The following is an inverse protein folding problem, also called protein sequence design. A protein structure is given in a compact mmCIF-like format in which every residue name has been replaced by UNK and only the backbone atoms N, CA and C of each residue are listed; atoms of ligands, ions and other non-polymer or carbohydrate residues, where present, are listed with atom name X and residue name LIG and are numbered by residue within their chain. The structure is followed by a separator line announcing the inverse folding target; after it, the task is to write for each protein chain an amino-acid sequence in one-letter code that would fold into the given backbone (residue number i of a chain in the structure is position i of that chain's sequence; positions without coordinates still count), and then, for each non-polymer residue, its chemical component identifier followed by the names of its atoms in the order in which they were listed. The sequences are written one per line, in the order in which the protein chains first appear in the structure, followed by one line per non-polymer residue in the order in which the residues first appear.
data_IF_135086316901
#
_entry.id   IF_135086316901
#
_cell.length_a   1.000
_cell.length_b   1.000
_cell.length_c   1.000
_cell.angle_alpha   90.00
_cell.angle_beta   90.00
_cell.angle_gamma   90.00
#
_symmetry.space_group_name_H-M   'P 1'
#
loop_
_entity.id
_entity.type
_entity.pdbx_description
1 polymer ?
#
# COMPACT_ATOMS: atom_id res chain seq x y z
N UNK A 1 1.60 -8.12 0.16
CA UNK A 1 1.30 -8.57 -1.20
C UNK A 1 1.53 -7.79 -2.09
N UNK A 2 1.35 -7.82 -3.36
CA UNK A 2 1.39 -6.31 -3.96
C UNK A 2 -0.42 -6.67 -4.69
N UNK A 3 -0.58 -5.15 -5.23
CA UNK A 3 -1.62 -5.05 -5.90
C UNK A 3 -2.03 -5.52 -7.37
N UNK A 4 -3.01 -6.35 -8.14
CA UNK A 4 -3.27 -6.55 -9.21
C UNK A 4 -2.38 -5.28 -10.25
N UNK A 5 -1.45 -6.00 -11.31
CA UNK A 5 -1.14 -5.20 -12.14
C UNK A 5 -0.19 -5.91 -13.24
N UNK A 6 0.17 -5.09 -14.67
CA UNK A 6 0.66 -5.59 -15.63
C UNK A 6 1.62 -5.52 -15.98
N UNK A 7 2.36 -4.37 -15.48
CA UNK A 7 3.64 -3.89 -15.71
C UNK A 7 4.79 -4.96 -14.89
N UNK A 8 5.63 -5.71 -15.52
CA UNK A 8 6.69 -6.52 -14.68
C UNK A 8 7.84 -5.61 -14.35
N UNK A 9 8.31 -4.51 -14.69
CA UNK A 9 8.58 -3.04 -14.02
C UNK A 9 8.33 -3.25 -12.70
N UNK A 10 6.86 -2.99 -12.52
CA UNK A 10 6.63 -2.67 -10.86
C UNK A 10 6.82 -3.93 -10.13
N UNK A 11 6.98 -4.80 -10.93
CA UNK A 11 7.26 -6.24 -9.44
C UNK A 11 8.66 -6.19 -9.32
N UNK A 12 9.57 -5.68 -10.20
CA UNK A 12 10.96 -5.46 -10.37
C UNK A 12 11.35 -4.59 -9.52
N UNK A 13 10.45 -3.44 -9.85
CA UNK A 13 11.03 -2.15 -8.50
C UNK A 13 10.57 -2.37 -7.19
N UNK A 14 9.29 -3.29 -6.99
CA UNK A 14 9.18 -3.57 -5.50
C UNK A 14 10.38 -3.99 -5.09
N UNK A 15 10.72 -5.16 -5.88
CA UNK A 15 11.99 -6.13 -5.22
C UNK A 15 13.23 -5.24 -4.84
N UNK A 16 13.34 -4.50 -5.91
CA UNK A 16 14.50 -3.87 -5.87
C UNK A 16 14.64 -2.40 -4.21
N UNK A 17 13.25 -1.79 -4.57
CA UNK A 17 13.14 -1.41 -2.93
C UNK A 17 13.13 -1.99 -1.80
N UNK A 18 12.50 -3.04 -2.09
CA UNK A 18 12.48 -3.94 -0.48
C UNK A 18 14.15 -4.29 0.24
N UNK A 19 15.06 -4.57 -1.36
CA UNK A 19 16.43 -5.02 -1.08
C UNK A 19 17.31 -3.73 -0.84
N UNK A 20 16.85 -2.54 -0.87
CA UNK A 20 17.88 -1.42 -0.87
C UNK A 20 17.51 -0.65 0.56
N UNK A 21 16.17 -1.36 1.14
CA UNK A 21 15.49 -0.85 2.46
C UNK A 21 15.60 -2.19 3.34
N UNK A 22 16.42 -3.42 2.92
CA UNK A 22 16.85 -4.56 3.81
C UNK A 22 15.57 -5.38 4.22
N UNK A 23 14.44 -4.94 3.62
CA UNK A 23 13.00 -6.06 4.09
C UNK A 23 12.90 -7.51 3.50
N UNK A 24 13.25 -8.22 4.40
CA UNK A 24 13.38 -9.59 4.11
C UNK A 24 12.20 -10.29 3.87
N UNK A 25 10.81 -9.66 4.70
CA UNK A 25 9.55 -10.55 4.23
C UNK A 25 9.15 -10.98 2.85
N UNK A 26 8.32 -12.16 3.24
CA UNK A 26 7.86 -12.97 1.73
C UNK A 26 7.45 -12.10 1.01
N UNK A 27 7.52 -11.68 -0.47
CA UNK A 27 6.75 -10.91 -1.18
C UNK A 27 5.89 -11.68 -2.43
N UNK A 28 4.63 -11.75 -1.96
CA UNK A 28 3.76 -12.62 -2.64
C UNK A 28 3.14 -11.45 -3.54
N UNK A 29 2.86 -11.88 -5.22
CA UNK A 29 1.86 -11.04 -5.90
C UNK A 29 0.92 -11.42 -6.08
N UNK A 30 -0.12 -9.91 -6.18
CA UNK A 30 -1.61 -10.47 -6.67
C UNK A 30 -1.72 -10.33 -7.88
N UNK A 31 -2.05 -11.77 -8.81
CA UNK A 31 -2.35 -11.30 -9.97
C UNK A 31 -3.51 -11.68 -10.60
N UNK A 32 -4.26 -11.23 -11.52
CA UNK A 32 -5.42 -11.42 -12.09
C UNK A 32 -5.66 -12.66 -13.77
N UNK A 33 -6.21 -13.13 -13.60
CA UNK A 33 -6.10 -14.00 -14.93
C UNK A 33 -7.21 -13.24 -15.91
N UNK A 34 -6.74 -11.92 -16.45
CA UNK A 34 -7.37 -10.96 -17.77
C UNK A 34 -8.27 -11.46 -19.07
N UNK A 35 -9.10 -12.12 -19.41
CA UNK A 35 -9.89 -12.36 -20.53
C UNK A 35 -10.25 -10.97 -20.71
N UNK A 36 -10.26 -10.98 -22.30
CA UNK A 36 -11.18 -9.99 -22.69
C UNK A 36 -12.55 -9.23 -22.35
N UNK A 37 -13.04 -10.33 -21.65
CA UNK A 37 -14.53 -9.96 -21.28
C UNK A 37 -14.39 -9.58 -19.60
N UNK A 38 -13.44 -9.89 -18.86
CA UNK A 38 -13.22 -8.81 -17.30
C UNK A 38 -12.72 -8.12 -17.91
N UNK A 39 -11.61 -7.78 -18.83
CA UNK A 39 -11.19 -6.32 -19.12
C UNK A 39 -12.61 -5.40 -19.71
N UNK A 40 -13.07 -5.83 -20.37
CA UNK A 40 -14.58 -4.56 -20.92
C UNK A 40 -15.60 -4.83 -19.63
N UNK A 41 -15.54 -5.23 -18.56
CA UNK A 41 -16.24 -5.66 -17.18
C UNK A 41 -15.36 -4.40 -16.31
N UNK A 42 -14.08 -4.64 -15.86
CA UNK A 42 -13.21 -4.13 -15.30
C UNK A 42 -13.24 -2.39 -15.77
N UNK A 43 -13.34 -2.14 -17.19
CA UNK A 43 -13.34 -0.82 -17.75
C UNK A 43 -14.56 -0.09 -17.73
N UNK A 44 -15.96 -0.66 -17.59
CA UNK A 44 -17.18 -0.27 -17.72
C UNK A 44 -17.45 -0.21 -16.09
N UNK A 45 -17.49 -0.61 -15.18
CA UNK A 45 -17.81 -0.59 -13.92
C UNK A 45 -16.70 -0.14 -12.69
N UNK A 46 -15.31 0.17 -13.06
CA UNK A 46 -14.24 -0.04 -12.12
C UNK A 46 -13.70 -1.04 -11.31
N UNK A 47 -12.65 -1.25 -11.21
CA UNK A 47 -11.91 -2.01 -10.18
C UNK A 47 -10.88 -1.11 -9.27
N UNK A 48 -10.86 -0.68 -7.92
CA UNK A 48 -10.17 -0.14 -7.40
C UNK A 48 -8.76 -0.17 -7.36
N UNK A 49 -7.60 0.73 -8.25
CA UNK A 49 -6.58 0.91 -8.11
C UNK A 49 -5.75 -0.50 -9.14
N UNK A 50 -7.21 -1.04 -9.60
CA UNK A 50 -6.54 -1.76 -11.17
C UNK A 50 -6.64 -1.18 -12.29
N UNK A 51 -5.82 -0.58 -13.28
CA UNK A 51 -5.80 0.17 -14.46
C UNK A 51 -5.69 -1.09 -15.89
N UNK A 52 -6.88 -0.75 -16.55
CA UNK A 52 -6.62 -0.47 -17.49
C UNK A 52 -6.61 -0.02 -18.86
N UNK A 53 -5.31 0.20 -19.57
CA UNK A 53 -4.60 1.28 -20.45
C UNK A 53 -5.53 1.42 -21.90
N UNK A 54 -5.92 2.18 -22.61
CA UNK A 54 -6.63 1.80 -24.03
C UNK A 54 -5.51 1.07 -24.84
N UNK A 55 -4.68 0.77 -24.73
CA UNK A 55 -3.61 0.23 -25.62
C UNK A 55 -3.79 -1.36 -25.04
N UNK A 56 -3.91 -1.59 -23.89
CA UNK A 56 -4.16 -2.72 -23.34
C UNK A 56 -5.50 -3.58 -23.50
N UNK A 57 -6.46 -2.73 -23.29
CA UNK A 57 -8.04 -2.76 -23.78
C UNK A 57 -8.07 -3.50 -25.56
N UNK A 58 -7.19 -2.64 -26.40
CA UNK A 58 -7.25 -2.91 -28.15
C UNK A 58 -6.12 -4.18 -28.04
N UNK A 59 -5.89 -4.68 -27.52
CA UNK A 59 -4.74 -5.59 -27.46
C UNK A 59 -5.39 -6.90 -27.31
N UNK A 60 -6.55 -6.82 -25.91
CA UNK A 60 -7.40 -7.71 -25.17
C UNK A 60 -8.39 -8.27 -26.11
N UNK A 61 -8.98 -7.14 -26.88
CA UNK A 61 -10.35 -7.50 -27.80
C UNK A 61 -9.05 -8.10 -29.63
N UNK A 62 -8.14 -7.62 -29.94
CA UNK A 62 -7.66 -8.04 -30.89
C UNK A 62 -7.27 -9.87 -30.41
N UNK A 63 -6.91 -10.30 -29.26
CA UNK A 63 -6.99 -11.65 -28.59
C UNK A 63 -8.11 -12.25 -28.89
N UNK A 64 -9.78 -11.25 -28.27
CA UNK A 64 -10.61 -11.72 -28.41
C UNK A 64 -11.45 -12.48 -29.93
N UNK A 65 -10.43 -12.21 -30.99
CA UNK A 65 -10.53 -12.76 -32.24
C UNK A 65 -10.21 -14.03 -32.64
N UNK A 66 -9.68 -14.27 -31.96
CA UNK A 66 -9.30 -15.99 -31.95
C UNK A 66 -10.32 -16.84 -31.34
N UNK A 67 -10.66 -18.02 -31.53
CA UNK A 67 -11.53 -19.21 -31.85
C UNK A 67 -12.00 -18.95 -30.51
N UNK A 68 -10.85 -19.52 -29.25
CA UNK A 68 -11.02 -19.51 -28.13
C UNK A 68 -11.64 -17.91 -27.23
N UNK A 69 -12.09 -17.10 -28.01
CA UNK A 69 -11.96 -15.57 -27.47
C UNK A 69 -10.76 -15.34 -26.58
N UNK A 70 -9.84 -15.05 -26.79
CA UNK A 70 -8.43 -14.53 -26.28
C UNK A 70 -8.16 -15.43 -25.14
N UNK A 71 -8.77 -16.83 -24.81
CA UNK A 71 -8.45 -17.98 -23.77
C UNK A 71 -6.87 -17.86 -23.37
N UNK A 72 -6.12 -18.85 -24.13
CA UNK A 72 -4.99 -19.14 -24.52
C UNK A 72 -4.02 -17.91 -24.34
N UNK A 73 -4.48 -16.28 -25.24
CA UNK A 73 -3.42 -15.41 -24.87
C UNK A 73 -3.28 -14.86 -22.97
N UNK A 74 -4.78 -14.71 -22.61
CA UNK A 74 -4.76 -14.84 -21.16
C UNK A 74 -4.06 -15.88 -20.46
N UNK A 75 -3.64 -16.91 -20.65
CA UNK A 75 -2.98 -18.17 -19.65
C UNK A 75 -1.77 -17.72 -19.74
N UNK A 76 -1.49 -17.46 -21.12
CA UNK A 76 -0.23 -17.57 -21.57
C UNK A 76 0.30 -16.01 -21.06
N UNK A 77 -0.25 -14.80 -20.97
CA UNK A 77 0.41 -13.47 -20.15
C UNK A 77 0.56 -14.19 -18.52
N UNK A 78 -0.62 -14.83 -18.02
CA UNK A 78 -0.75 -15.18 -16.46
C UNK A 78 0.74 -15.93 -15.93
N UNK A 79 0.79 -16.49 -17.32
CA UNK A 79 1.84 -17.51 -17.38
C UNK A 79 3.80 -17.25 -16.98
N UNK A 80 3.26 -15.64 -17.91
CA UNK A 80 4.86 -15.47 -18.20
C UNK A 80 5.12 -14.11 -16.62
N UNK A 81 3.88 -14.03 -16.89
CA UNK A 81 4.16 -13.13 -15.19
C UNK A 81 4.53 -13.53 -13.89
N UNK A 82 4.20 -15.16 -13.66
CA UNK A 82 4.14 -16.40 -12.56
C UNK A 82 5.82 -16.44 -12.70
N UNK A 83 6.16 -16.81 -14.39
CA UNK A 83 7.27 -17.33 -14.36
C UNK A 83 8.58 -16.23 -13.73
N UNK A 84 8.39 -14.84 -14.32
CA UNK A 84 9.16 -14.00 -14.20
C UNK A 84 9.42 -13.53 -12.41
N UNK A 85 8.12 -13.62 -11.98
CA UNK A 85 7.98 -13.58 -10.92
C UNK A 85 9.01 -14.93 -10.06
N UNK A 86 9.44 -15.82 -10.29
CA UNK A 86 9.80 -16.95 -9.78
C UNK A 86 11.62 -16.12 -10.01
N UNK A 87 11.79 -15.37 -10.95
CA UNK A 87 13.30 -14.72 -11.13
C UNK A 87 13.49 -13.75 -9.80
N UNK A 88 12.45 -12.77 -9.82
CA UNK A 88 12.35 -11.71 -8.93
C UNK A 88 12.57 -12.21 -7.38
N UNK A 89 12.40 -13.63 -7.28
CA UNK A 89 12.66 -13.96 -6.15
C UNK A 89 11.54 -13.48 -4.80
N UNK A 90 10.31 -13.36 -5.89
CA UNK A 90 8.69 -13.43 -4.72
C UNK A 90 8.65 -15.26 -4.64
N UNK A 91 8.18 -15.10 -3.30
CA UNK A 91 7.81 -16.15 -2.64
C UNK A 91 6.46 -17.12 -3.11
N UNK A 92 5.51 -16.31 -4.18
CA UNK A 92 4.62 -17.05 -4.83
C UNK A 92 3.61 -15.84 -5.28
N UNK A 93 2.35 -16.00 -5.52
CA UNK A 93 1.53 -15.37 -6.53
C UNK A 93 0.01 -16.11 -5.86
N UNK A 94 -0.75 -15.06 -5.75
CA UNK A 94 -2.41 -15.20 -5.10
C UNK A 94 -2.80 -14.63 -6.59
N UNK A 95 -3.71 -15.85 -7.11
CA UNK A 95 -4.18 -15.46 -8.38
C UNK A 95 -5.64 -15.29 -8.65
N UNK A 96 -6.14 -14.13 -8.94
CA UNK A 96 -7.66 -13.89 -9.17
C UNK A 96 -8.30 -14.17 -10.26
N UNK A 97 -9.88 -14.80 -9.92
CA UNK A 97 -10.33 -15.08 -11.00
C UNK A 97 -10.03 -16.24 -12.10
N UNK A 98 -9.25 -17.15 -11.58
CA UNK A 98 -9.18 -18.78 -11.55
C UNK A 98 -9.66 -19.54 -10.21
N UNK A 99 -10.53 -20.00 -10.52
CA UNK A 99 -11.12 -21.02 -9.21
C UNK A 99 -11.03 -22.25 -9.28
N UNK A 100 -11.19 -22.77 -10.66
CA UNK A 100 -11.79 -24.52 -10.80
C UNK A 100 -10.04 -25.15 -10.52
N UNK A 101 -9.93 -26.02 -10.02
CA UNK A 101 -8.88 -26.87 -10.17
C UNK A 101 -8.21 -26.94 -11.44
N UNK A 102 -8.94 -27.95 -12.56
CA UNK A 102 -8.64 -27.54 -13.89
C UNK A 102 -7.84 -26.82 -13.94
N UNK A 103 -8.49 -25.83 -14.14
CA UNK A 103 -8.00 -24.42 -14.76
C UNK A 103 -6.33 -23.79 -13.79
N UNK A 104 -6.28 -24.21 -12.49
CA UNK A 104 -5.24 -24.09 -11.99
C UNK A 104 -4.19 -24.68 -12.58
N UNK A 105 -4.26 -26.37 -12.63
CA UNK A 105 -3.22 -27.56 -12.99
C UNK A 105 -2.97 -26.65 -14.60
N UNK A 106 -4.01 -26.63 -15.39
CA UNK A 106 -3.35 -25.94 -16.80
C UNK A 106 -2.70 -25.15 -17.04
N UNK A 107 -2.61 -23.65 -15.39
CA UNK A 107 -1.78 -22.83 -15.63
C UNK A 107 -0.66 -23.02 -14.94
N UNK A 108 -0.37 -23.92 -14.12
CA UNK A 108 0.62 -24.32 -13.21
C UNK A 108 1.71 -25.24 -15.00
N UNK A 109 0.65 -25.71 -16.10
CA UNK A 109 1.37 -26.60 -16.72
C UNK A 109 1.83 -25.58 -17.72
N UNK A 110 1.30 -24.32 -17.92
CA UNK A 110 1.73 -23.47 -18.90
C UNK A 110 3.12 -22.54 -18.44
N UNK A 111 2.80 -22.37 -16.66
CA UNK A 111 3.77 -21.58 -16.47
C UNK A 111 4.99 -22.55 -16.67
N UNK A 112 5.42 -23.58 -16.46
CA UNK A 112 6.51 -24.80 -16.89
C UNK A 112 6.67 -24.75 -18.29
N UNK A 113 5.72 -24.89 -18.90
CA UNK A 113 5.72 -24.76 -20.83
C UNK A 113 7.05 -23.30 -20.70
N UNK A 114 6.22 -22.18 -20.60
CA UNK A 114 7.16 -20.56 -20.81
C UNK A 114 8.31 -21.08 -20.03
N UNK A 115 9.05 -21.54 -18.83
CA UNK A 115 9.81 -21.75 -18.32
C UNK A 115 10.53 -22.68 -19.42
N UNK A 116 10.79 -23.69 -19.91
CA UNK A 116 10.95 -23.99 -20.50
C UNK A 116 11.17 -23.84 -22.12
N UNK A 117 10.46 -23.22 -22.41
CA UNK A 117 10.50 -22.17 -24.29
C UNK A 117 11.17 -21.26 -24.26
N UNK A 118 11.15 -20.04 -23.12
CA UNK A 118 11.63 -19.00 -23.10
C UNK A 118 12.93 -18.83 -21.12
N UNK A 119 14.14 -19.69 -21.48
CA UNK A 119 14.51 -19.98 -19.93
C UNK A 119 15.52 -19.08 -19.44
N UNK A 120 15.99 -17.46 -20.04
CA UNK A 120 16.26 -16.39 -19.34
C UNK A 120 15.27 -15.73 -19.20
N UNK A 121 15.56 -14.62 -18.01
CA UNK A 121 14.98 -13.57 -17.66
C UNK A 121 14.67 -12.73 -19.28
N UNK A 122 15.60 -12.51 -19.78
CA UNK A 122 15.21 -11.75 -20.82
C UNK A 122 14.18 -11.84 -21.80
N UNK A 123 14.54 -13.88 -22.15
CA UNK A 123 13.66 -14.05 -22.98
C UNK A 123 12.41 -13.95 -22.88
N UNK A 124 12.04 -14.30 -21.41
CA UNK A 124 10.92 -13.85 -20.97
C UNK A 124 9.97 -12.50 -21.21
N UNK A 125 11.10 -11.54 -20.31
CA UNK A 125 10.52 -9.81 -21.25
C UNK A 125 10.61 -9.75 -22.41
N UNK A 126 10.92 -10.58 -23.55
CA UNK A 126 10.42 -9.90 -25.10
C UNK A 126 9.20 -10.85 -25.32
N UNK A 127 9.51 -12.12 -24.95
CA UNK A 127 8.14 -12.89 -25.27
C UNK A 127 6.99 -11.84 -24.10
N UNK A 128 7.08 -11.28 -23.45
CA UNK A 128 5.80 -10.26 -22.58
C UNK A 128 5.75 -9.07 -23.45
N UNK A 129 6.57 -8.89 -24.23
CA UNK A 129 6.53 -7.71 -24.95
C UNK A 129 5.90 -8.01 -26.67
N UNK A 130 6.02 -8.85 -26.37
CA UNK A 130 5.55 -9.63 -28.17
C UNK A 130 4.10 -10.11 -27.79
N UNK A 131 3.68 -10.12 -27.13
CA UNK A 131 2.12 -10.96 -26.52
C UNK A 131 1.25 -9.27 -26.57
N UNK A 132 2.34 -7.80 -26.09
CA UNK A 132 1.72 -6.92 -26.19
C UNK A 132 1.97 -5.94 -27.26
N UNK A 133 2.20 -6.64 -28.55
CA UNK A 133 2.44 -6.30 -29.76
C UNK A 133 1.29 -5.76 -30.40
N UNK A 134 0.20 -4.86 -30.64
CA UNK A 134 -0.91 -4.60 -31.11
C UNK A 134 -0.88 -4.52 -33.28
N UNK A 135 -1.81 -5.35 -33.56
CA UNK A 135 -1.87 -5.19 -34.76
C UNK A 135 -1.26 -4.51 -36.00
N UNK A 136 -0.90 -3.04 -35.60
CA UNK A 136 -0.66 -1.87 -35.95
C UNK A 136 0.64 -1.82 -35.88
N UNK A 137 1.60 -2.50 -34.98
CA UNK A 137 2.99 -2.70 -35.05
C UNK A 137 3.57 -1.89 -33.56
N UNK A 138 2.37 -1.12 -33.12
CA UNK A 138 2.97 -0.72 -31.71
C UNK A 138 2.93 -1.78 -30.69
N UNK A 139 3.61 -1.62 -29.99
CA UNK A 139 3.78 -2.15 -28.49
C UNK A 139 2.62 -1.52 -27.34
N UNK A 140 1.09 -1.98 -26.64
CA UNK A 140 0.74 -2.11 -25.88
C UNK A 140 1.42 -1.58 -24.42
N UNK A 141 0.66 0.09 -24.26
CA UNK A 141 1.09 0.11 -22.68
C UNK A 141 0.04 -0.33 -21.87
N UNK A 142 0.73 -0.76 -20.53
CA UNK A 142 0.42 -1.28 -19.64
C UNK A 142 0.36 -1.03 -18.49
N UNK A 143 1.20 0.46 -18.41
CA UNK A 143 1.11 1.32 -17.17
C UNK A 143 0.62 2.47 -17.51
N UNK A 144 0.00 3.60 -16.58
CA UNK A 144 -0.95 4.78 -17.09
C UNK A 144 0.63 5.47 -17.42
N UNK A 145 0.07 6.94 -18.19
CA UNK A 145 0.80 7.99 -19.09
C UNK A 145 1.15 9.11 -17.92
N UNK A 146 3.12 8.71 -17.24
CA UNK A 146 3.32 9.40 -16.36
C UNK A 146 3.29 9.12 -14.73
N UNK A 147 3.24 7.59 -15.54
CA UNK A 147 3.79 6.77 -14.08
C UNK A 147 5.47 6.56 -13.42
N UNK A 148 5.09 6.74 -12.31
CA UNK A 148 6.83 7.31 -11.81
C UNK A 148 7.43 6.06 -11.83
N UNK A 149 8.60 5.60 -11.95
CA UNK A 149 9.78 4.67 -11.86
C UNK A 149 10.88 5.12 -10.79
N UNK A 150 11.14 4.17 -9.73
CA UNK A 150 11.74 4.56 -8.50
C UNK A 150 12.90 4.44 -8.82
N UNK A 151 13.03 3.24 -10.22
CA UNK A 151 14.34 2.70 -9.90
C UNK A 151 15.22 3.48 -11.04
N UNK A 152 14.04 4.51 -11.88
CA UNK A 152 15.20 5.53 -12.89
C UNK A 152 14.74 6.61 -12.33
N UNK A 153 13.93 7.14 -11.01
CA UNK A 153 13.89 8.11 -10.32
C UNK A 153 14.76 8.59 -9.32
N UNK A 154 15.34 7.08 -8.55
CA UNK A 154 16.71 7.33 -7.56
C UNK A 154 17.65 7.40 -8.66
N UNK A 155 17.75 7.63 -9.94
CA UNK A 155 19.24 8.12 -10.69
C UNK A 155 19.30 9.42 -10.79
N UNK A 156 18.15 10.40 -10.65
CA UNK A 156 17.62 11.69 -10.65
C UNK A 156 17.89 12.68 -9.22
N UNK A 157 18.81 12.99 -9.30
CA UNK A 157 18.61 14.21 -7.56
C UNK A 157 17.05 14.80 -7.40
N UNK A 158 16.47 14.09 -6.52
CA UNK A 158 15.71 14.97 -6.25
C UNK A 158 15.22 16.01 -6.84
N UNK A 159 14.91 16.71 -7.53
CA UNK A 159 14.51 18.05 -7.96
C UNK A 159 14.09 18.97 -6.50
N UNK A 160 14.82 20.12 -6.56
CA UNK A 160 14.75 20.65 -5.21
C UNK A 160 13.05 20.66 -5.09
N UNK A 161 12.50 20.44 -3.53
CA UNK A 161 11.54 21.16 -3.76
C UNK A 161 10.83 22.04 -4.05
N UNK A 162 9.77 22.49 -5.16
CA UNK A 162 9.13 23.54 -5.35
C UNK A 162 8.54 24.19 -4.29
N UNK A 163 8.95 25.28 -3.99
CA UNK A 163 8.20 26.23 -3.16
C UNK A 163 6.98 26.14 -3.26
N UNK A 164 5.59 25.68 -2.32
CA UNK A 164 4.32 26.30 -2.48
C UNK A 164 3.29 25.28 -3.30
N UNK A 165 4.00 23.93 -3.68
CA UNK A 165 2.86 22.76 -4.50
C UNK A 165 2.63 21.52 -3.26
N UNK A 166 1.78 21.41 -2.52
CA UNK A 166 1.16 20.60 -2.09
C UNK A 166 2.29 19.78 -0.54
N UNK A 167 2.09 21.12 0.20
CA UNK A 167 2.71 21.29 1.59
C UNK A 167 1.13 21.08 2.29
N UNK A 168 1.45 20.85 3.89
CA UNK A 168 0.50 21.00 4.25
C UNK A 168 -0.36 21.94 4.65
N UNK A 169 -1.35 22.26 4.73
CA UNK A 169 -2.25 23.33 4.94
C UNK A 169 -2.05 24.32 6.40
N UNK A 170 -1.78 25.50 6.85
CA UNK A 170 -2.00 26.11 7.76
C UNK A 170 -2.41 25.68 8.74
N UNK A 171 -3.95 24.79 9.01
CA UNK A 171 -4.67 24.51 9.64
C UNK A 171 -4.06 22.76 10.51
N UNK A 172 -3.47 22.24 8.87
CA UNK A 172 -2.86 20.80 9.41
C UNK A 172 -1.68 21.10 9.98
N UNK A 173 -0.80 21.95 10.22
CA UNK A 173 0.19 22.44 10.70
C UNK A 173 0.15 22.99 11.78
N UNK A 174 -0.95 23.49 12.76
CA UNK A 174 -1.35 23.99 13.70
C UNK A 174 -1.98 22.95 14.49
N UNK A 175 -2.64 22.12 13.71
CA UNK A 175 -3.35 20.76 14.15
C UNK A 175 -2.24 19.75 14.65
N UNK A 176 -0.51 19.66 14.23
CA UNK A 176 0.15 19.08 14.30
C UNK A 176 1.15 19.13 15.60
N UNK A 177 1.63 20.66 15.38
CA UNK A 177 2.26 20.92 16.49
C UNK A 177 1.57 20.99 18.10
N UNK A 178 0.15 21.25 17.99
CA UNK A 178 -0.81 21.42 19.28
C UNK A 178 -0.50 19.75 19.58
N UNK A 179 -1.33 18.72 18.72
CA UNK A 179 -1.29 16.93 19.40
C UNK A 179 -0.24 16.53 19.67
N UNK A 180 1.22 16.97 18.86
CA UNK A 180 2.15 16.60 19.40
C UNK A 180 2.29 17.30 20.71
N UNK A 181 2.55 18.26 20.92
CA UNK A 181 2.96 19.18 22.03
C UNK A 181 2.02 18.35 23.34
N UNK A 182 0.71 18.11 23.17
CA UNK A 182 -0.37 17.11 23.99
C UNK A 182 0.02 15.80 24.03
N UNK A 183 0.83 15.02 23.26
CA UNK A 183 1.16 13.34 23.30
C UNK A 183 2.49 13.50 24.27
N UNK A 184 3.40 14.59 23.73
CA UNK A 184 4.68 14.86 25.02
C UNK A 184 4.16 14.84 26.33
N UNK A 185 3.10 16.06 26.28
CA UNK A 185 3.26 16.52 27.78
C UNK A 185 2.03 15.19 28.59
N UNK A 186 1.64 14.36 28.02
CA UNK A 186 0.40 13.80 28.69
C UNK A 186 0.68 12.15 28.85
N UNK A 187 0.97 12.26 27.03
CA UNK A 187 0.46 10.57 26.82
C UNK A 187 1.61 9.92 26.71
N UNK A 188 3.21 10.46 26.32
CA UNK A 188 4.36 9.98 26.26
C UNK A 188 5.07 9.06 27.70
N UNK A 189 5.86 8.24 28.05
CA UNK A 189 6.48 7.37 29.00
C UNK A 189 7.57 8.57 29.64
N UNK A 190 7.60 8.82 30.66
CA UNK A 190 8.57 9.84 31.53
C UNK A 190 7.56 11.17 31.80
N UNK A 191 6.48 11.30 30.90
CA UNK A 191 5.86 12.94 31.02
C UNK A 191 4.99 12.85 31.99
N UNK A 192 4.95 14.56 32.70
CA UNK A 192 4.36 14.49 33.52
C UNK A 192 3.03 14.33 33.81
N UNK A 193 2.31 14.26 32.52
CA UNK A 193 0.69 13.80 32.20
C UNK A 193 1.12 12.19 32.72
N UNK A 194 1.49 11.61 32.07
CA UNK A 194 1.85 9.52 32.22
C UNK A 194 2.25 9.37 33.77
N UNK A 195 3.14 10.34 34.43
CA UNK A 195 3.43 10.15 35.77
C UNK A 195 2.19 10.32 36.70
N UNK A 196 1.33 11.34 36.69
CA UNK A 196 -0.02 11.30 37.03
C UNK A 196 -0.86 10.79 37.11
N UNK A 197 -1.42 10.45 35.60
CA UNK A 197 -2.50 9.78 35.10
C UNK A 197 -2.46 8.48 35.00
N UNK A 198 -1.18 7.62 35.16
CA UNK A 198 -0.79 6.27 35.30
C UNK A 198 -1.80 5.57 36.24
N UNK A 199 -0.99 5.79 37.85
CA UNK A 199 -1.45 5.36 38.98
C UNK A 199 -2.88 5.23 38.81
N UNK A 200 -3.55 6.37 38.44
CA UNK A 200 -5.02 6.19 38.41
C UNK A 200 -5.74 5.31 37.28
N UNK A 201 -5.48 5.99 36.11
CA UNK A 201 -6.37 5.17 35.22
C UNK A 201 -5.84 3.95 34.62
N UNK A 202 -4.38 3.20 35.23
CA UNK A 202 -4.20 2.20 34.71
C UNK A 202 -4.83 0.75 35.88
N UNK A 203 -5.49 1.05 36.73
CA UNK A 203 -6.68 0.13 37.29
C UNK A 203 -8.27 0.33 36.77
N UNK A 204 -8.42 1.37 35.83
CA UNK A 204 -9.78 1.25 35.49
C UNK A 204 -9.94 0.52 34.71
N UNK A 205 -11.37 -0.01 34.63
CA UNK A 205 -11.90 -0.64 33.52
C UNK A 205 -12.35 -0.08 32.55
N UNK A 206 -11.97 0.46 31.30
CA UNK A 206 -12.88 0.89 30.43
C UNK A 206 -13.98 1.05 29.82
N UNK A 207 -14.66 0.60 30.45
CA UNK A 207 -16.27 -0.34 30.23
C UNK A 207 -17.32 0.41 31.02
N UNK A 208 -16.31 0.37 32.79
CA UNK A 208 -16.76 1.14 34.03
C UNK A 208 -17.85 2.15 34.00
N UNK A 209 -18.80 2.55 34.21
CA UNK A 209 -19.13 4.03 34.43
C UNK A 209 -18.54 5.08 34.27
N UNK A 210 -17.23 5.35 35.02
CA UNK A 210 -15.86 6.20 34.76
C UNK A 210 -15.65 6.16 33.75
N UNK A 211 -15.46 4.64 33.13
CA UNK A 211 -14.62 4.89 32.00
C UNK A 211 -15.60 5.17 30.79
N UNK A 212 -16.71 4.97 30.95
CA UNK A 212 -18.05 5.68 29.88
C UNK A 212 -18.22 7.58 30.06
N UNK A 213 -17.81 7.71 31.04
CA UNK A 213 -17.82 9.41 31.57
C UNK A 213 -16.37 9.66 30.96
N UNK A 214 -14.87 9.26 30.74
CA UNK A 214 -13.81 9.51 30.18
C UNK A 214 -14.25 9.10 28.58
N UNK A 215 -14.88 8.33 28.24
CA UNK A 215 -15.11 8.43 26.37
C UNK A 215 -16.18 9.23 26.03
N UNK A 216 -16.96 9.58 26.92
CA UNK A 216 -17.92 10.99 26.53
C UNK A 216 -16.92 12.24 26.50
N UNK A 217 -16.01 12.61 27.27
CA UNK A 217 -14.94 13.42 27.37
C UNK A 217 -13.83 12.95 26.08
N UNK A 218 -13.78 11.76 25.82
CA UNK A 218 -12.45 11.92 24.88
C UNK A 218 -13.24 12.13 23.26
N UNK A 219 -14.16 11.70 23.00
CA UNK A 219 -15.17 12.42 21.78
C UNK A 219 -15.16 13.74 21.46
N UNK A 220 -15.66 14.72 22.94
CA UNK A 220 -15.90 15.69 22.58
C UNK A 220 -14.68 16.56 22.56
N UNK A 221 -13.38 16.06 22.75
CA UNK A 221 -11.85 16.36 22.44
C UNK A 221 -11.93 16.04 21.24
N UNK A 222 -12.08 14.57 20.80
CA UNK A 222 -10.88 14.14 19.43
C UNK A 222 -12.04 14.18 18.35
N UNK A 223 -13.25 14.46 19.21
CA UNK A 223 -14.29 14.10 17.28
C UNK A 223 -13.82 15.28 16.40
N UNK A 224 -13.79 16.93 16.95
CA UNK A 224 -14.48 17.93 16.21
C UNK A 224 -12.66 18.12 15.82
N UNK A 225 -11.35 17.81 16.68
CA UNK A 225 -10.02 17.72 16.21
C UNK A 225 -9.84 17.14 14.85
N UNK A 226 -10.27 15.85 15.32
CA UNK A 226 -9.07 14.67 14.41
C UNK A 226 -10.78 14.03 14.03
N UNK A 227 -11.45 13.86 13.83
CA UNK A 227 -12.74 13.11 13.54
C UNK A 227 -12.88 11.87 14.23
N UNK A 228 -12.71 11.54 15.47
CA UNK A 228 -12.02 10.62 16.13
C UNK A 228 -13.36 9.51 16.12
N UNK A 229 -13.21 8.15 15.83
CA UNK A 229 -14.35 7.11 15.89
C UNK A 229 -14.76 6.46 16.90
N UNK A 230 -13.91 6.83 18.11
CA UNK A 230 -14.10 6.20 19.47
C UNK A 230 -13.51 4.40 18.88
N UNK A 231 -12.11 4.41 18.13
CA UNK A 231 -11.83 2.89 18.31
C UNK A 231 -11.43 2.53 19.77
N UNK A 232 -11.00 3.19 20.87
CA UNK A 232 -10.27 2.73 22.06
C UNK A 232 -9.29 1.88 22.12
N UNK A 233 -8.69 2.63 20.77
CA UNK A 233 -7.14 1.85 20.76
C UNK A 233 -6.36 2.94 19.71
N UNK A 234 -6.32 4.08 20.30
CA UNK A 234 -5.77 5.46 19.31
C UNK A 234 -4.52 5.16 19.16
N UNK A 235 -4.44 5.64 17.54
CA UNK A 235 -3.30 5.50 16.58
C UNK A 235 -1.99 6.55 16.25
N UNK A 236 -3.30 8.04 16.45
CA UNK A 236 -3.09 8.97 16.23
C UNK A 236 -1.27 9.17 16.12
N UNK A 237 -0.66 9.20 17.43
CA UNK A 237 0.87 9.54 17.11
C UNK A 237 1.97 9.19 16.40
N UNK A 238 1.32 7.82 15.42
CA UNK A 238 1.76 6.54 14.34
C UNK A 238 1.03 7.38 13.02
N UNK A 239 1.04 8.66 12.98
CA UNK A 239 -0.59 9.03 11.51
C UNK A 239 0.07 10.17 11.57
N UNK A 240 0.65 11.16 12.35
CA UNK A 240 1.10 12.61 12.34
C UNK A 240 -0.29 13.04 12.87
N UNK A 241 -1.11 12.89 14.01
CA UNK A 241 -2.28 12.86 14.18
C UNK A 241 -3.51 13.54 13.22
N UNK A 242 -3.56 12.54 12.16
CA UNK A 242 -4.71 12.22 11.53
C UNK A 242 -5.17 10.79 12.00
N UNK A 243 -6.67 10.63 11.68
CA UNK A 243 -7.41 9.82 12.66
C UNK A 243 -7.64 8.72 11.38
N UNK A 244 -6.96 7.43 11.58
CA UNK A 244 -6.75 6.65 10.49
C UNK A 244 -8.46 5.78 10.58
N UNK A 245 -9.13 6.27 11.61
CA UNK A 245 -10.41 5.50 11.36
C UNK A 245 -11.41 5.85 10.71
N UNK A 246 -11.02 7.21 10.01
CA UNK A 246 -11.82 8.38 9.26
C UNK A 246 -11.38 7.49 7.45
N UNK A 247 -10.98 6.32 7.51
CA UNK A 247 -10.67 5.98 6.62
C UNK A 247 -11.75 4.99 6.01
N UNK A 248 -12.62 4.32 5.52
CA UNK A 248 -13.98 3.74 5.15
C UNK A 248 -13.35 2.50 5.03
N UNK A 249 -11.98 2.16 4.76
CA UNK A 249 -11.83 0.89 4.76
C UNK A 249 -10.64 0.53 6.14
N UNK A 250 -10.98 1.01 7.05
CA UNK A 250 -10.28 1.24 8.33
C UNK A 250 -8.43 0.88 8.02
N UNK A 251 -7.78 1.28 7.02
CA UNK A 251 -6.56 0.98 6.75
C UNK A 251 -5.52 2.34 7.54
N UNK A 252 -4.46 1.60 8.15
CA UNK A 252 -3.68 2.20 9.23
C UNK A 252 -2.33 2.44 8.04
N UNK A 253 -1.88 1.24 7.52
CA UNK A 253 -0.47 1.59 7.09
C UNK A 253 -0.32 1.41 5.90
N UNK A 254 -0.60 2.31 4.75
CA UNK A 254 -1.14 3.47 3.75
C UNK A 254 -2.15 3.28 2.99
N UNK A 255 -2.19 3.86 1.75
CA UNK A 255 -3.42 3.97 0.81
C UNK A 255 -3.82 2.77 0.21
N UNK A 256 -4.85 2.76 0.13
CA UNK A 256 -5.32 1.55 -0.80
C UNK A 256 -5.45 1.93 -2.25
N UNK A 257 -5.55 0.95 -3.08
CA UNK A 257 -5.23 1.13 -4.30
C UNK A 257 -6.09 1.95 -5.25
N UNK A 258 -6.96 2.16 -4.39
CA UNK A 258 -7.92 3.47 -5.16
C UNK A 258 -7.84 4.49 -5.04
N UNK A 259 -6.96 4.87 -4.56
CA UNK A 259 -6.54 6.59 -4.21
C UNK A 259 -6.24 7.06 -5.54
N UNK A 260 -6.83 7.89 -5.80
CA UNK A 260 -6.31 8.80 -7.21
C UNK A 260 -6.39 10.34 -7.01
N UNK A 261 -5.39 10.98 -7.54
CA UNK A 261 -5.14 12.34 -7.33
C UNK A 261 -5.69 13.44 -5.96
N UNK A 262 -5.12 12.81 -5.22
CA UNK A 262 -5.60 12.98 -3.85
C UNK A 262 -6.67 12.45 -3.18
N UNK A 263 -7.87 11.68 -3.97
CA UNK A 263 -8.83 11.84 -3.71
C UNK A 263 -9.54 10.21 -3.31
N UNK A 264 -10.06 10.38 -2.16
CA UNK A 264 -10.62 8.97 -1.62
C UNK A 264 -11.12 7.98 -2.79
N UNK A 265 -11.26 6.88 -2.75
CA UNK A 265 -11.44 6.07 -3.53
C UNK A 265 -13.37 6.31 -3.95
N UNK A 266 -13.88 6.41 -2.86
CA UNK A 266 -15.50 6.77 -2.75
C UNK A 266 -15.43 8.34 -3.42
N UNK A 267 -14.78 9.04 -3.50
CA UNK A 267 -15.03 10.31 -4.32
C UNK A 267 -15.42 11.27 -3.55
N UNK A 268 -15.36 11.22 -1.77
CA UNK A 268 -16.45 12.36 -1.17
C UNK A 268 -15.28 12.77 -0.26
N UNK A 269 -14.07 12.91 -0.18
CA UNK A 269 -12.98 13.14 0.39
C UNK A 269 -11.79 13.00 0.22
N UNK A 270 -10.87 13.57 0.91
CA UNK A 270 -9.17 13.79 0.45
C UNK A 270 -8.69 12.31 1.11
N UNK A 271 -7.84 11.68 0.32
CA UNK A 271 -7.23 10.37 1.42
C UNK A 271 -6.73 10.44 2.29
N UNK A 272 -6.97 10.39 3.75
CA UNK A 272 -6.27 10.39 4.78
C UNK A 272 -4.97 10.27 4.41
N UNK A 273 -4.02 9.16 4.16
CA UNK A 273 -3.00 8.80 3.68
C UNK A 273 -2.12 9.98 3.03
N UNK A 274 -2.90 10.62 2.16
CA UNK A 274 -2.21 11.76 1.45
C UNK A 274 -1.78 12.74 2.63
N UNK A 275 -3.10 13.02 3.36
CA UNK A 275 -2.53 14.25 4.43
C UNK A 275 -1.56 13.79 5.34
N UNK A 276 -1.44 12.47 5.76
CA UNK A 276 -0.38 11.89 7.08
C UNK A 276 0.80 11.62 5.67
N UNK A 277 1.27 11.52 5.36
CA UNK A 277 2.28 11.42 3.83
C UNK A 277 2.68 13.33 4.01
N UNK A 278 1.96 14.45 3.63
CA UNK A 278 1.86 16.14 3.81
C UNK A 278 2.37 16.39 4.71
N UNK A 279 1.84 15.70 5.43
CA UNK A 279 2.54 16.25 7.09
C UNK A 279 3.27 15.67 7.51
N UNK A 280 4.08 14.26 7.56
CA UNK A 280 4.99 13.93 7.85
C UNK A 280 6.11 14.31 7.09
N UNK A 281 6.11 14.14 6.37
CA UNK A 281 6.76 15.16 4.96
C UNK A 281 7.12 16.30 5.83
N UNK A 282 6.16 17.40 5.91
CA UNK A 282 7.03 18.47 6.30
C UNK A 282 7.88 18.46 7.82
N UNK A 283 7.26 17.61 8.96
CA UNK A 283 7.37 17.23 10.11
C UNK A 283 8.84 16.23 10.74
N UNK A 284 9.60 15.80 9.16
CA UNK A 284 10.53 14.69 8.92
C UNK A 284 10.16 13.44 9.55
N UNK A 285 9.17 13.03 9.53
CA UNK A 285 8.34 12.03 10.29
C UNK A 285 8.13 10.87 8.92
N UNK A 286 9.23 11.11 7.70
CA UNK A 286 8.81 9.80 6.58
C UNK A 286 9.49 8.49 7.00
N UNK A 287 10.75 8.55 7.42
CA UNK A 287 10.67 6.95 8.33
C UNK A 287 9.94 6.50 9.26
N UNK A 288 9.31 6.68 10.09
CA UNK A 288 8.03 6.50 10.91
C UNK A 288 6.70 5.63 9.99
N UNK A 289 6.83 6.13 8.48
CA UNK A 289 5.58 5.38 7.98
C UNK A 289 6.59 4.54 6.92
N UNK A 290 7.31 4.36 6.99
CA UNK A 290 7.97 3.12 6.25
C UNK A 290 8.63 2.14 7.56
N UNK A 291 8.62 2.64 8.34
CA UNK A 291 9.38 1.35 9.77
C UNK A 291 8.16 0.96 10.46
N UNK A 292 7.13 1.71 10.62
CA UNK A 292 5.88 1.15 12.00
C UNK A 292 4.85 0.62 11.15
N UNK A 293 4.88 -0.37 11.34
CA UNK A 293 3.48 -1.19 11.02
C UNK A 293 2.70 -1.09 12.67
N UNK A 294 1.31 -0.36 11.79
CA UNK A 294 0.29 -0.78 13.28
C UNK A 294 -0.73 -1.84 13.05
N UNK A 295 -0.57 -2.31 14.09
CA UNK A 295 -1.81 -3.44 14.30
C UNK A 295 -3.74 -2.96 13.94
N UNK A 296 -4.34 -3.85 13.91
CA UNK A 296 -5.51 -3.74 13.43
C UNK A 296 -5.82 -3.11 15.15
N UNK A 297 -7.17 -2.48 14.56
CA UNK A 297 -8.27 -2.18 16.44
C UNK A 297 -8.83 -3.38 16.37
N UNK A 298 -8.46 -4.05 17.58
CA UNK A 298 -9.23 -4.99 17.97
C UNK A 298 -11.22 -4.84 18.69
N UNK A 299 -11.71 -5.87 18.15
CA UNK A 299 -13.65 -5.55 18.14
C UNK A 299 -13.95 -5.15 19.79
N UNK A 300 -13.39 -5.93 20.68
CA UNK A 300 -13.49 -5.82 21.97
C UNK A 300 -13.17 -4.24 22.11
N UNK A 301 -12.25 -3.55 21.45
CA UNK A 301 -11.67 -1.72 22.11
C UNK A 301 -12.55 -0.95 21.77
N UNK A 302 -13.87 -1.32 20.64
CA UNK A 302 -14.78 -0.15 20.27
C UNK A 302 -15.53 0.03 20.68
N UNK A 303 -15.78 1.31 21.19
CA UNK A 303 -16.66 1.78 22.39
C UNK A 303 -15.93 2.25 23.33
N UNK A 304 -14.93 2.05 23.96
CA UNK A 304 -14.22 2.58 24.82
C UNK A 304 -12.97 3.48 24.85
N UNK A 305 -12.84 3.89 25.81
CA UNK A 305 -12.05 5.40 25.88
C UNK A 305 -10.59 4.84 26.08
N UNK A 306 -9.98 5.43 24.83
CA UNK A 306 -8.91 5.29 24.54
C UNK A 306 -7.63 5.91 25.22
N UNK A 307 -7.73 6.90 25.98
CA UNK A 307 -6.90 6.86 26.99
C UNK A 307 -6.80 6.09 28.44
N UNK A 308 -7.81 5.28 28.64
CA UNK A 308 -8.18 4.23 29.70
C UNK A 308 -7.25 3.00 29.07
N UNK A 309 -7.16 2.79 27.80
CA UNK A 309 -6.36 1.79 27.12
C UNK A 309 -4.95 1.71 27.08
N UNK A 310 -4.83 3.38 26.77
CA UNK A 310 -3.35 3.48 26.84
C UNK A 310 -2.81 3.63 28.65
N UNK A 311 -2.87 4.05 29.46
CA UNK A 311 -2.34 4.07 30.64
C UNK A 311 -2.31 2.74 31.55
N UNK A 312 -3.07 1.76 31.21
CA UNK A 312 -3.20 0.33 31.20
C UNK A 312 -2.31 -0.65 30.63
N UNK A 313 -1.36 -0.22 29.52
CA UNK A 313 -0.32 -0.60 28.35
C UNK A 313 -0.74 -1.23 27.70
N UNK A 314 -2.11 -1.12 27.26
CA UNK A 314 -3.12 -2.51 26.28
C UNK A 314 -3.24 -1.43 25.34
N UNK A 315 -3.02 -0.16 24.77
CA UNK A 315 -2.71 0.74 24.03
C UNK A 315 -1.95 -0.04 22.28
N UNK A 316 -1.68 0.43 21.55
CA UNK A 316 -1.30 -0.59 20.27
C UNK A 316 0.42 -0.51 20.40
N UNK A 317 0.42 -1.15 20.22
CA UNK A 317 1.78 -2.49 20.42
C UNK A 317 2.17 -2.07 19.10
N UNK A 318 2.86 -1.47 18.32
CA UNK A 318 3.60 -1.13 16.95
C UNK A 318 4.77 -1.83 16.56
N UNK A 319 4.36 -2.71 15.56
CA UNK A 319 5.95 -3.28 14.82
C UNK A 319 6.62 -2.58 14.19
N UNK A 320 7.95 -2.48 14.84
CA UNK A 320 8.81 -1.83 14.13
C UNK A 320 10.32 -2.76 13.28
N UNK A 321 9.95 -2.47 11.78
CA UNK A 321 10.39 -3.03 10.86
C UNK A 321 11.99 -2.68 11.05
N UNK A 322 12.81 -3.81 10.95
CA UNK A 322 14.58 -3.15 10.65
C UNK A 322 14.66 -1.85 10.03
N UNK A 323 15.23 -0.97 10.60
CA UNK A 323 15.64 -0.10 9.63
C UNK A 323 16.95 -0.78 8.41
N UNK A 324 16.61 0.12 7.47
CA UNK A 324 17.61 -0.26 5.97
C UNK A 324 18.99 -0.52 6.62
N UNK A 325 19.23 -1.84 6.21
CA UNK A 325 20.85 -1.63 6.94
C UNK A 325 21.73 -0.65 5.50
N UNK A 326 22.01 0.10 6.04
CA UNK A 326 23.15 0.68 5.38
C UNK A 326 24.20 0.66 4.87
N UNK A 327 24.53 -0.86 5.38
CA UNK A 327 25.79 -1.57 5.25
C UNK A 327 25.83 -2.36 3.33
N UNK A 328 24.74 -1.85 2.60
CA UNK A 328 24.79 -2.54 1.73
C UNK A 328 24.32 -1.57 0.21
N UNK A 329 25.03 -0.69 -0.07
CA UNK A 329 25.01 0.13 -1.08
C UNK A 329 25.49 -1.34 -1.79
N UNK A 330 24.50 -1.31 -3.32
CA UNK A 330 25.03 -2.86 -4.11
C UNK A 330 26.28 -1.70 -4.73
N UNK A 331 27.66 -2.45 -4.68
CA UNK A 331 28.54 -1.83 -5.75
C UNK A 331 27.99 -1.68 -7.19
N UNK A 332 28.29 -0.43 -7.63
CA UNK A 332 27.62 0.10 -8.95
C UNK A 332 28.20 -1.17 -9.86
N UNK A 333 27.05 -1.42 -10.76
CA UNK A 333 27.62 -2.43 -11.45
C UNK A 333 28.35 -2.29 -12.50
N UNK A 334 28.85 -0.86 -13.03
CA UNK A 334 29.37 -0.45 -14.17
C UNK A 334 31.33 -0.30 -13.30
N UNK A 335 31.79 -1.01 -12.54
CA UNK A 335 32.87 -1.31 -12.26
C UNK A 335 33.19 -2.43 -12.58
N UNK A 336 32.38 -3.78 -13.24
CA UNK A 336 33.14 -5.04 -13.56
C UNK A 336 32.56 -4.82 -15.33
N UNK A 337 33.28 -4.39 -15.90
CA UNK A 337 34.13 -4.43 -16.97
C UNK A 337 34.41 -6.37 -17.80
#
# INVERSE_FOLDING_TARGET
MTQIGWDPRKFEELRWFLDRRGYRAPLVAELLLLTPARSRRIRRIGLPGVTITDGLAQRLEEDASSPDGGRAAAFRRLALQMASLRDLGYAGAQVSGLETYAGIMHLLDDVEMVIREYPTPEARRRAWLELLMLKDGRTAQVGPSGGVDLTASARVEPAAPTPGRGGPRPGERARFRMMDLIDHLLFQEGSFGARTLTPALRRLDARSGLGGLLLRLERVIKEPLVGCQSCGFCRLPHTAYVCPETCPKGLANGPCGGTKDNVCEFGDRECIHNQIYRVSKQAGLLANLEEVLMPPVPEAAWGSCSWVTHFRGEGPKVTRLPAPDNRGTPSDPSQSL
#
